data_IF_714419215208
#
_entry.id   IF_714419215208
#
_cell.length_a   1.000
_cell.length_b   1.000
_cell.length_c   1.000
_cell.angle_alpha   90.00
_cell.angle_beta   90.00
_cell.angle_gamma   90.00
#
_symmetry.space_group_name_H-M   'P 1'
#
loop_
_entity.id
_entity.type
_entity.pdbx_description
1 polymer ?
#
# COMPACT_ATOMS: atom_id res chain seq x y z
N UNK A 1 9.38 6.89 4.46
CA UNK A 1 9.75 6.37 5.62
C UNK A 1 10.05 7.45 6.66
N UNK A 2 10.72 8.49 6.78
CA UNK A 2 10.81 9.48 7.31
C UNK A 2 9.64 10.66 7.56
N UNK A 3 8.87 10.33 6.18
CA UNK A 3 7.55 10.81 6.37
C UNK A 3 6.72 10.35 7.46
N UNK A 4 6.17 9.44 8.45
CA UNK A 4 5.43 8.73 9.16
C UNK A 4 6.38 8.87 10.60
N UNK A 5 7.67 9.19 10.42
CA UNK A 5 8.37 9.21 12.08
C UNK A 5 9.00 7.74 12.05
N UNK A 6 9.15 7.25 13.57
CA UNK A 6 9.48 6.09 14.15
C UNK A 6 8.47 5.09 14.41
N UNK A 7 7.52 6.28 14.76
CA UNK A 7 6.17 5.47 15.13
C UNK A 7 4.90 5.36 13.93
N UNK A 8 4.88 5.36 13.36
CA UNK A 8 4.50 5.53 12.52
C UNK A 8 4.70 3.84 11.67
N UNK A 9 3.99 3.82 10.65
CA UNK A 9 3.73 2.47 9.93
C UNK A 9 3.42 2.81 8.08
N UNK A 10 4.25 1.95 7.56
CA UNK A 10 4.14 1.91 6.03
C UNK A 10 3.81 0.46 5.64
N UNK A 11 2.72 0.19 4.99
CA UNK A 11 2.23 -0.82 4.10
C UNK A 11 2.28 -0.34 2.63
N UNK A 12 3.39 -1.15 1.81
CA UNK A 12 2.68 -1.41 0.55
C UNK A 12 1.99 -2.34 -0.30
N UNK A 13 0.91 -2.20 -0.99
CA UNK A 13 0.13 -3.52 -1.93
C UNK A 13 0.95 -3.51 -3.05
N UNK A 14 1.17 -4.25 -4.13
CA UNK A 14 0.76 -4.66 -5.32
C UNK A 14 0.35 -5.43 -5.68
N UNK A 15 -0.37 -5.45 -6.75
CA UNK A 15 -1.04 -7.16 -7.59
C UNK A 15 0.00 -7.77 -7.74
N UNK A 16 1.57 -7.69 -8.66
CA UNK A 16 2.24 -8.51 -8.84
C UNK A 16 3.33 -8.66 -8.21
N UNK A 17 3.22 -9.87 -8.06
CA UNK A 17 4.28 -10.86 -7.10
C UNK A 17 5.55 -10.37 -7.30
N UNK A 18 6.12 -10.41 -8.13
CA UNK A 18 7.51 -9.91 -8.45
C UNK A 18 7.69 -8.39 -8.21
N UNK A 19 6.89 -7.56 -7.99
CA UNK A 19 6.94 -5.98 -7.59
C UNK A 19 7.59 -6.88 -5.70
N UNK A 20 6.29 -7.00 -4.99
CA UNK A 20 6.32 -7.25 -3.77
C UNK A 20 7.86 -8.23 -3.22
N UNK A 21 8.04 -9.15 -4.01
CA UNK A 21 9.31 -10.23 -3.45
C UNK A 21 10.31 -8.70 -3.90
N UNK A 22 10.83 -7.82 -4.55
CA UNK A 22 11.30 -7.11 -5.20
C UNK A 22 11.86 -5.74 -4.52
N UNK A 23 10.53 -5.34 -3.53
CA UNK A 23 10.51 -4.36 -2.55
C UNK A 23 10.77 -5.07 -1.57
N UNK A 24 10.46 -6.65 -1.22
CA UNK A 24 10.06 -6.97 0.10
C UNK A 24 11.90 -6.97 0.38
N UNK A 25 13.09 -7.36 -0.85
CA UNK A 25 14.55 -7.80 -0.54
C UNK A 25 14.96 -6.38 -0.44
N UNK A 26 14.58 -5.23 -1.45
CA UNK A 26 14.91 -3.84 -0.96
C UNK A 26 14.66 -3.04 0.86
N UNK A 27 13.49 -3.26 1.55
CA UNK A 27 13.30 -3.43 2.77
C UNK A 27 14.06 -3.85 3.24
N UNK A 28 14.56 -5.48 3.45
CA UNK A 28 15.18 -5.87 4.12
C UNK A 28 16.45 -5.76 3.89
N UNK A 29 17.08 -4.87 2.85
CA UNK A 29 18.73 -4.41 2.88
C UNK A 29 18.43 -3.00 3.90
N UNK A 30 17.39 -1.93 3.65
CA UNK A 30 17.49 -0.64 4.79
C UNK A 30 17.37 -0.83 5.73
N UNK A 31 17.38 -2.09 6.58
CA UNK A 31 17.21 -2.20 8.04
C UNK A 31 16.29 -1.43 8.65
N UNK A 32 14.69 -1.28 7.94
CA UNK A 32 13.46 -0.74 8.37
C UNK A 32 12.89 -1.63 8.68
N UNK A 33 12.37 -1.40 10.24
CA UNK A 33 10.99 -2.40 10.77
C UNK A 33 9.63 -2.06 10.68
N UNK A 34 9.69 -0.54 10.24
CA UNK A 34 8.03 -0.30 10.07
C UNK A 34 7.55 0.04 8.89
N UNK A 35 8.12 -0.85 7.76
CA UNK A 35 7.63 -1.07 6.64
C UNK A 35 7.48 -2.11 6.12
N UNK A 36 6.06 -2.66 5.40
CA UNK A 36 6.09 -4.02 4.76
C UNK A 36 5.17 -3.97 3.59
N UNK A 37 5.75 -4.62 2.17
CA UNK A 37 5.12 -5.00 1.50
C UNK A 37 4.09 -6.43 1.26
N UNK A 38 2.92 -6.29 0.55
CA UNK A 38 2.35 -7.26 0.35
C UNK A 38 1.75 -7.61 -0.55
N UNK A 39 1.43 -8.98 -1.67
CA UNK A 39 0.38 -8.89 -2.56
C UNK A 39 -0.68 -8.25 -2.21
N UNK A 40 -1.28 -7.72 -2.87
CA UNK A 40 -3.15 -7.28 -2.73
C UNK A 40 -3.52 -6.63 -4.08
N UNK A 41 -4.64 -6.38 -3.89
CA UNK A 41 -5.41 -5.93 -5.15
C UNK A 41 -5.91 -4.77 -4.58
N UNK A 42 -5.73 -3.00 -5.32
CA UNK A 42 -6.72 -1.71 -5.32
C UNK A 42 -8.15 -2.02 -5.53
N UNK A 43 -8.47 -2.93 -6.17
CA UNK A 43 -10.07 -3.22 -6.09
C UNK A 43 -10.50 -3.57 -4.91
N UNK A 44 -9.83 -4.35 -4.48
CA UNK A 44 -10.10 -5.54 -3.02
C UNK A 44 -8.78 -5.24 -1.75
N UNK A 45 -8.69 -4.34 -1.22
CA UNK A 45 -7.83 -3.63 -0.10
C UNK A 45 -8.29 -4.98 1.64
N UNK A 46 -7.54 -5.52 1.77
CA UNK A 46 -7.22 -6.46 2.86
C UNK A 46 -6.56 -5.20 4.33
N UNK A 47 -7.46 -4.60 4.47
CA UNK A 47 -7.97 -3.59 5.99
C UNK A 47 -9.55 -3.47 5.98
N UNK A 48 -9.09 -3.11 7.41
CA UNK A 48 -10.49 -2.35 8.57
C UNK A 48 -11.11 -1.23 7.18
N UNK A 49 -11.83 -0.92 7.19
CA UNK A 49 -12.69 0.25 7.56
C UNK A 49 -12.04 1.68 7.94
N UNK A 50 -11.54 2.73 7.47
CA UNK A 50 -11.18 3.39 8.38
C UNK A 50 -9.58 3.18 9.10
N UNK A 51 -8.63 2.64 8.70
CA UNK A 51 -7.47 1.98 9.26
C UNK A 51 -6.32 2.67 9.15
N UNK A 52 -6.49 3.79 8.01
CA UNK A 52 -5.12 4.25 7.73
C UNK A 52 -5.76 5.66 7.65
N UNK A 53 -4.44 6.36 8.24
CA UNK A 53 -4.58 8.46 8.09
C UNK A 53 -4.07 8.68 6.98
N UNK A 54 -3.17 7.58 5.88
CA UNK A 54 -2.92 8.54 4.20
C UNK A 54 -2.79 7.34 3.16
N UNK A 55 -3.56 7.35 2.00
CA UNK A 55 -3.20 6.43 1.08
C UNK A 55 -2.54 7.25 0.18
N UNK A 56 -1.58 6.75 -0.70
CA UNK A 56 -0.62 7.26 -1.65
C UNK A 56 -0.77 6.19 -2.97
N UNK A 57 -0.78 6.91 -3.95
CA UNK A 57 -1.30 5.61 -5.73
C UNK A 57 -0.43 6.60 -6.41
N UNK A 58 0.41 6.52 -6.78
CA UNK A 58 1.11 6.52 -7.67
C UNK A 58 1.45 6.25 -9.12
N UNK A 59 0.76 6.46 -10.09
CA UNK A 59 0.83 6.16 -10.77
C UNK A 59 0.19 4.93 -11.77
N UNK A 60 -0.62 4.62 -10.96
CA UNK A 60 -1.23 3.07 -11.26
C UNK A 60 -3.12 2.87 -11.21
N UNK A 61 -3.55 4.47 -11.01
CA UNK A 61 -5.12 4.33 -11.21
C UNK A 61 -5.86 4.25 -12.73
N UNK A 62 -4.88 4.70 -13.81
CA UNK A 62 -5.17 4.75 -15.37
C UNK A 62 -5.14 2.92 -15.74
N UNK A 63 -4.76 2.82 -15.06
CA UNK A 63 -4.34 1.02 -15.46
C UNK A 63 -4.76 0.31 -14.92
N UNK A 64 -5.99 0.41 -13.82
CA UNK A 64 -6.81 -0.41 -12.93
C UNK A 64 -7.93 -0.65 -14.18
N UNK A 65 -8.64 -1.77 -14.03
CA UNK A 65 -9.90 -2.58 -14.54
C UNK A 65 -11.17 -1.56 -13.71
N UNK A 66 -11.23 -1.34 -13.20
CA UNK A 66 -12.39 -0.36 -12.39
C UNK A 66 -11.78 0.72 -11.22
N UNK A 67 -11.77 2.14 -12.23
CA UNK A 67 -10.99 2.69 -11.18
C UNK A 67 -11.65 3.57 -9.84
N UNK A 68 -13.15 3.26 -10.47
CA UNK A 68 -14.31 4.14 -9.38
C UNK A 68 -14.05 2.78 -8.40
N UNK A 69 -13.89 1.62 -8.07
CA UNK A 69 -13.90 0.61 -6.96
C UNK A 69 -12.57 0.96 -6.59
N UNK A 70 -11.31 1.43 -6.99
CA UNK A 70 -10.03 1.82 -6.68
C UNK A 70 -10.45 2.87 -5.49
N UNK A 71 -10.88 3.70 -6.00
CA UNK A 71 -11.65 5.12 -5.46
C UNK A 71 -12.15 4.74 -3.91
N UNK A 72 -12.86 4.23 -4.29
CA UNK A 72 -14.21 3.91 -3.08
C UNK A 72 -13.31 2.90 -2.07
N UNK A 73 -12.79 2.02 -2.36
CA UNK A 73 -11.52 1.24 -1.41
C UNK A 73 -10.58 2.23 -0.95
N UNK A 74 -10.08 3.18 -1.54
CA UNK A 74 -8.89 4.23 -0.88
C UNK A 74 -10.44 4.71 0.25
N UNK A 75 -10.99 5.29 -0.25
CA UNK A 75 -12.25 5.89 0.63
C UNK A 75 -12.73 5.58 2.05
N UNK A 76 -12.88 3.85 1.80
CA UNK A 76 -13.36 3.05 2.20
C UNK A 76 -12.39 3.41 4.09
N UNK A 77 -10.77 2.72 3.23
CA UNK A 77 -9.91 2.31 4.52
C UNK A 77 -9.54 3.31 5.11
N UNK A 78 -9.38 5.08 4.61
CA UNK A 78 -9.31 6.07 5.01
C UNK A 78 -9.78 6.38 5.97
N UNK A 79 -9.54 7.59 7.45
CA UNK A 79 -10.02 7.42 8.84
C UNK A 79 -10.79 9.08 8.17
#
# INVERSE_FOLDING_TARGET
>A
LEAVGPDGRVLGIDLAPAMVEHLSADLAATGVANAEVRVGDAEAIDLPDASVDVVTAGFMIFFCPDPDRVLSEFARVLK
#
